data_IF_227343494133
#
_entry.id   IF_227343494133
#
_cell.length_a   1.000
_cell.length_b   1.000
_cell.length_c   1.000
_cell.angle_alpha   90.00
_cell.angle_beta   90.00
_cell.angle_gamma   90.00
#
_symmetry.space_group_name_H-M   'P 1'
#
loop_
_entity.id
_entity.type
_entity.pdbx_description
1 polymer ?
#
# COMPACT_ATOMS: atom_id res chain seq x y z
N UNK A 1 -76.03 -65.58 9.08
CA UNK A 1 -74.70 -66.07 8.77
C UNK A 1 -73.73 -65.93 9.57
N UNK A 2 -73.10 -67.92 9.97
CA UNK A 2 -72.41 -68.74 11.03
C UNK A 2 -71.04 -67.67 10.39
N UNK A 3 -70.02 -68.18 11.50
CA UNK A 3 -70.45 -68.68 13.01
C UNK A 3 -69.80 -68.03 13.96
N UNK A 4 -69.05 -68.42 15.08
CA UNK A 4 -69.86 -69.50 16.40
C UNK A 4 -69.30 -68.92 18.16
N UNK A 5 -69.87 -68.44 18.40
CA UNK A 5 -70.63 -69.62 19.77
C UNK A 5 -69.51 -69.90 20.77
N UNK A 6 -69.26 -69.39 22.21
CA UNK A 6 -68.73 -70.23 23.06
C UNK A 6 -69.22 -70.13 24.58
N UNK A 7 -70.23 -70.48 24.97
CA UNK A 7 -70.97 -70.77 25.81
C UNK A 7 -70.83 -69.95 27.12
N UNK A 8 -71.78 -68.76 27.60
CA UNK A 8 -72.91 -68.78 28.43
C UNK A 8 -72.98 -70.10 29.58
N UNK A 9 -73.38 -69.68 30.89
CA UNK A 9 -74.27 -69.78 31.31
C UNK A 9 -74.47 -69.00 32.97
N UNK A 10 -74.66 -67.67 33.14
CA UNK A 10 -74.86 -67.50 34.53
C UNK A 10 -76.06 -68.61 35.12
N UNK A 11 -76.40 -68.72 36.44
CA UNK A 11 -77.84 -68.45 37.51
C UNK A 11 -77.38 -68.72 38.86
N UNK A 12 -78.11 -68.14 39.39
CA UNK A 12 -77.86 -67.99 40.76
C UNK A 12 -77.99 -69.12 41.86
N UNK A 13 -77.37 -69.08 43.19
CA UNK A 13 -78.06 -69.93 44.15
C UNK A 13 -77.02 -70.41 45.61
N UNK A 14 -77.30 -69.69 46.43
CA UNK A 14 -77.75 -69.73 48.29
C UNK A 14 -76.04 -70.76 48.61
N UNK A 15 -76.78 -70.95 49.88
CA UNK A 15 -75.64 -71.46 51.30
C UNK A 15 -74.14 -71.03 51.65
N UNK A 16 -74.41 -70.02 52.10
CA UNK A 16 -73.33 -69.83 53.72
C UNK A 16 -72.90 -71.46 53.69
N UNK A 17 -71.66 -71.67 54.19
CA UNK A 17 -71.58 -72.58 55.34
C UNK A 17 -69.51 -72.53 55.42
N UNK A 18 -69.26 -72.41 56.68
CA UNK A 18 -67.69 -72.43 57.11
C UNK A 18 -66.39 -71.63 56.64
N UNK A 19 -65.27 -70.86 57.11
CA UNK A 19 -64.58 -70.73 58.50
C UNK A 19 -63.64 -71.65 58.16
N UNK A 20 -62.39 -71.56 58.29
CA UNK A 20 -60.84 -71.85 58.67
C UNK A 20 -59.69 -71.50 58.06
N UNK A 21 -58.75 -70.86 58.34
CA UNK A 21 -57.72 -70.98 57.79
C UNK A 21 -57.28 -69.64 56.47
N UNK A 22 -56.08 -69.35 56.90
CA UNK A 22 -55.01 -69.15 57.95
C UNK A 22 -54.15 -67.92 57.41
N UNK A 23 -53.58 -67.30 58.76
CA UNK A 23 -52.72 -66.31 58.76
C UNK A 23 -51.22 -66.41 57.90
N UNK A 24 -51.14 -65.07 57.05
CA UNK A 24 -49.83 -64.20 56.79
C UNK A 24 -50.17 -63.10 56.60
N UNK A 25 -49.31 -61.48 56.29
CA UNK A 25 -47.83 -61.88 56.71
C UNK A 25 -47.60 -60.39 56.19
N UNK A 26 -46.68 -59.47 57.07
CA UNK A 26 -46.23 -58.41 56.71
C UNK A 26 -47.22 -57.27 56.28
N UNK A 27 -46.84 -55.76 56.52
CA UNK A 27 -45.44 -55.02 57.63
C UNK A 27 -46.02 -53.68 57.18
N UNK A 28 -45.75 -52.81 58.24
CA UNK A 28 -45.83 -51.60 58.12
C UNK A 28 -45.35 -50.86 56.68
N UNK A 29 -46.07 -50.09 55.89
CA UNK A 29 -45.36 -49.39 54.98
C UNK A 29 -44.46 -48.02 55.63
N UNK A 30 -43.12 -48.16 55.05
CA UNK A 30 -42.56 -47.14 55.69
C UNK A 30 -42.93 -45.69 54.83
N UNK A 31 -42.95 -44.75 55.99
CA UNK A 31 -42.99 -43.31 55.27
C UNK A 31 -42.03 -43.10 54.80
N UNK A 32 -42.92 -42.51 53.32
CA UNK A 32 -41.49 -41.94 52.69
C UNK A 32 -41.12 -40.65 53.39
N UNK A 33 -39.67 -40.60 53.61
CA UNK A 33 -38.89 -39.76 54.26
C UNK A 33 -38.38 -38.29 53.11
N UNK A 34 -38.80 -37.29 53.52
CA UNK A 34 -38.55 -36.22 52.00
C UNK A 34 -36.85 -36.23 51.94
N UNK A 35 -36.71 -36.90 51.28
CA UNK A 35 -35.02 -36.44 50.66
C UNK A 35 -34.91 -35.26 50.10
N UNK A 36 -35.03 -34.34 51.35
CA UNK A 36 -34.26 -32.72 51.12
C UNK A 36 -32.88 -32.52 50.86
N UNK A 37 -32.23 -33.40 50.23
CA UNK A 37 -30.90 -33.11 49.08
C UNK A 37 -31.57 -31.87 48.66
N UNK A 38 -31.58 -30.74 49.04
CA UNK A 38 -31.03 -29.11 48.07
C UNK A 38 -29.98 -29.01 47.52
N UNK A 39 -29.72 -29.42 46.33
CA UNK A 39 -29.01 -29.68 45.61
C UNK A 39 -29.08 -27.75 45.10
N UNK A 40 -27.76 -27.19 46.17
CA UNK A 40 -27.64 -25.35 46.10
C UNK A 40 -27.49 -25.13 44.40
N UNK A 41 -28.02 -24.60 44.10
CA UNK A 41 -28.13 -24.27 42.51
C UNK A 41 -26.55 -23.44 42.51
N UNK A 42 -25.95 -24.56 41.77
CA UNK A 42 -24.17 -24.49 41.48
C UNK A 42 -23.93 -21.75 41.85
N UNK A 43 -23.45 -21.62 42.61
CA UNK A 43 -23.24 -20.09 42.50
C UNK A 43 -22.75 -19.59 41.00
N UNK A 44 -23.83 -18.83 40.24
CA UNK A 44 -24.14 -18.27 39.26
C UNK A 44 -22.94 -17.18 39.19
N UNK A 45 -22.03 -17.08 38.56
CA UNK A 45 -20.72 -15.84 38.58
C UNK A 45 -21.34 -15.22 37.41
N UNK A 46 -22.47 -13.96 37.66
CA UNK A 46 -22.77 -13.13 36.87
C UNK A 46 -21.35 -12.53 36.62
N UNK A 47 -20.60 -12.31 35.35
CA UNK A 47 -19.65 -11.57 35.15
C UNK A 47 -19.56 -11.12 33.90
N UNK A 48 -19.80 -9.64 33.97
CA UNK A 48 -19.93 -8.21 33.32
C UNK A 48 -18.20 -8.45 32.25
N UNK A 49 -18.57 -8.43 31.38
CA UNK A 49 -17.66 -8.62 30.26
C UNK A 49 -17.66 -7.66 29.11
N UNK A 50 -17.07 -6.94 28.30
CA UNK A 50 -16.65 -5.87 27.32
C UNK A 50 -15.93 -6.77 26.22
N UNK A 51 -17.14 -6.73 25.06
CA UNK A 51 -16.45 -7.38 23.64
C UNK A 51 -15.45 -5.80 23.22
N UNK A 52 -14.04 -6.56 23.09
CA UNK A 52 -13.35 -6.04 22.54
C UNK A 52 -12.98 -6.59 21.04
N UNK A 53 -12.39 -5.52 19.66
CA UNK A 53 -11.60 -6.45 18.85
C UNK A 53 -10.72 -7.19 18.93
N UNK A 54 -10.89 -8.60 18.05
CA UNK A 54 -9.87 -9.54 18.65
C UNK A 54 -8.64 -9.06 17.96
N UNK A 55 -8.27 -8.11 16.72
CA UNK A 55 -7.32 -7.28 15.88
C UNK A 55 -7.63 -6.13 15.43
N UNK A 56 -7.25 -4.94 15.58
CA UNK A 56 -7.19 -3.36 15.07
C UNK A 56 -5.96 -3.01 14.54
N UNK A 57 -6.16 -2.62 13.29
CA UNK A 57 -5.56 -1.78 12.77
C UNK A 57 -5.45 -0.61 11.87
N UNK A 58 -4.86 0.84 12.05
CA UNK A 58 -4.80 1.65 11.63
C UNK A 58 -4.45 1.94 10.40
N UNK A 59 -4.66 2.27 9.37
CA UNK A 59 -4.69 2.01 7.96
C UNK A 59 -4.07 3.33 7.55
N UNK A 60 -2.63 3.75 7.04
CA UNK A 60 -2.27 5.27 6.44
C UNK A 60 -1.47 4.59 5.26
N UNK A 61 -1.57 5.42 4.48
CA UNK A 61 -0.31 5.62 3.23
C UNK A 61 0.71 5.94 4.05
N UNK A 62 1.81 5.35 3.05
CA UNK A 62 3.17 5.56 3.38
C UNK A 62 4.10 6.57 2.57
N UNK A 63 3.21 7.21 1.70
CA UNK A 63 3.44 8.25 0.84
C UNK A 63 2.92 9.22 1.33
N UNK A 64 2.96 10.15 1.15
CA UNK A 64 2.10 11.68 1.14
C UNK A 64 1.98 12.09 -0.44
N UNK A 65 0.27 12.49 -0.33
CA UNK A 65 0.13 12.37 -2.21
C UNK A 65 -1.82 12.43 -1.70
N UNK A 66 -2.46 12.95 -2.87
CA UNK A 66 -4.08 12.93 -2.64
C UNK A 66 -4.61 11.63 -3.04
N UNK A 67 -5.77 11.42 -2.50
CA UNK A 67 -6.54 9.92 -2.95
C UNK A 67 -7.21 10.34 -4.28
N UNK A 68 -6.95 9.33 -5.01
CA UNK A 68 -7.84 10.12 -5.99
C UNK A 68 -8.93 8.85 -6.32
N UNK A 69 -9.20 7.67 -5.36
CA UNK A 69 -10.70 7.19 -5.21
C UNK A 69 -10.22 6.13 -3.97
N UNK A 70 -11.88 5.89 -3.40
CA UNK A 70 -11.98 4.77 -2.60
C UNK A 70 -12.67 4.08 -3.20
N UNK A 71 -12.10 3.14 -3.20
CA UNK A 71 -12.77 1.55 -3.06
C UNK A 71 -13.70 0.91 -2.53
N UNK A 72 -14.05 1.20 -0.79
CA UNK A 72 -14.67 0.17 -0.06
C UNK A 72 -15.58 1.46 0.65
N UNK A 73 -16.58 0.97 0.87
CA UNK A 73 -17.63 1.82 1.47
C UNK A 73 -17.94 1.29 2.91
N UNK A 74 -18.27 2.28 3.92
CA UNK A 74 -17.73 1.97 5.23
C UNK A 74 -19.06 0.83 5.56
N UNK A 75 -18.44 0.06 6.26
CA UNK A 75 -19.19 -1.36 6.79
C UNK A 75 -18.84 -2.32 6.23
N UNK A 76 -18.38 -2.24 4.75
CA UNK A 76 -17.57 -2.87 4.08
C UNK A 76 -16.86 -4.10 4.92
N UNK A 77 -17.26 -5.48 5.00
CA UNK A 77 -16.43 -6.48 4.80
C UNK A 77 -14.84 -6.97 4.01
N UNK A 78 -13.90 -6.36 4.05
CA UNK A 78 -12.88 -6.37 3.19
C UNK A 78 -11.48 -7.48 4.23
N UNK A 79 -11.39 -8.22 2.82
CA UNK A 79 -9.71 -9.35 3.03
C UNK A 79 -8.91 -8.70 3.18
N UNK A 80 -7.51 -9.06 3.94
CA UNK A 80 -6.31 -8.64 4.21
C UNK A 80 -5.96 -8.43 2.54
N UNK A 81 -5.54 -7.49 2.84
CA UNK A 81 -4.84 -7.14 1.49
C UNK A 81 -5.50 -6.55 0.27
N UNK A 82 -7.19 -6.59 0.53
CA UNK A 82 -7.81 -5.70 -0.27
C UNK A 82 -7.39 -4.41 -0.27
N UNK A 83 -6.99 -3.49 -1.71
CA UNK A 83 -7.09 -2.37 -1.70
C UNK A 83 -8.45 -1.38 -1.01
N UNK A 84 -8.02 -0.25 -0.19
CA UNK A 84 -9.56 0.10 0.39
C UNK A 84 -9.20 1.73 -0.57
N UNK A 85 -8.27 2.28 -0.79
CA UNK A 85 -8.08 3.43 -1.44
C UNK A 85 -6.62 3.62 -2.25
N UNK A 86 -6.56 4.34 -3.78
CA UNK A 86 -5.42 4.92 -4.48
C UNK A 86 -5.29 6.33 -3.87
N UNK A 87 -3.94 6.15 -4.18
CA UNK A 87 -3.36 7.31 -4.49
C UNK A 87 -3.09 8.00 -5.65
N UNK A 88 -3.15 9.29 -6.26
CA UNK A 88 -2.57 9.73 -7.15
C UNK A 88 -1.06 9.87 -7.66
N UNK A 89 -0.98 8.93 -8.72
CA UNK A 89 0.24 8.62 -9.17
C UNK A 89 1.15 9.37 -10.37
N UNK A 90 0.25 10.40 -10.99
CA UNK A 90 0.56 11.44 -12.15
C UNK A 90 1.68 12.48 -11.39
N UNK A 91 1.36 12.97 -9.80
CA UNK A 91 1.99 13.44 -9.28
C UNK A 91 3.26 13.34 -9.29
N UNK A 92 3.85 11.91 -8.86
CA UNK A 92 4.69 11.15 -8.69
C UNK A 92 5.70 10.95 -9.74
N UNK A 93 4.93 11.25 -10.98
CA UNK A 93 5.61 10.73 -12.20
C UNK A 93 6.48 11.90 -12.83
N UNK A 94 5.19 13.10 -12.56
CA UNK A 94 5.83 14.97 -12.85
C UNK A 94 7.31 15.32 -11.87
N UNK A 95 7.11 14.41 -10.71
CA UNK A 95 8.32 14.42 -9.86
C UNK A 95 9.62 14.06 -10.29
N UNK A 96 9.51 13.03 -11.01
CA UNK A 96 11.01 12.42 -11.41
C UNK A 96 11.57 13.75 -12.63
N UNK A 97 10.19 13.81 -13.29
CA UNK A 97 10.82 15.07 -14.90
C UNK A 97 11.52 16.64 -14.43
N UNK A 98 10.77 16.97 -13.25
CA UNK A 98 10.90 17.92 -12.21
C UNK A 98 12.45 17.87 -11.92
N UNK A 99 12.95 16.73 -10.99
CA UNK A 99 14.36 16.05 -10.36
C UNK A 99 15.26 16.04 -11.03
N UNK A 100 14.59 15.78 -12.93
CA UNK A 100 16.09 15.55 -13.75
C UNK A 100 16.17 16.78 -14.51
N UNK A 101 15.04 17.83 -14.60
CA UNK A 101 15.66 18.83 -14.87
C UNK A 101 16.32 20.32 -14.20
N UNK A 102 16.26 19.87 -13.28
CA UNK A 102 16.82 20.69 -12.28
C UNK A 102 18.04 19.76 -11.90
N UNK A 103 18.18 18.62 -12.21
CA UNK A 103 19.61 17.65 -12.70
C UNK A 103 20.23 17.88 -13.88
N UNK A 104 19.47 18.40 -14.63
CA UNK A 104 20.61 18.66 -16.32
C UNK A 104 21.14 20.25 -15.92
N UNK A 105 20.09 20.99 -15.68
CA UNK A 105 20.41 22.78 -15.26
C UNK A 105 21.77 22.81 -14.46
N UNK A 106 21.49 21.98 -13.52
CA UNK A 106 22.84 21.84 -12.24
C UNK A 106 24.19 21.54 -13.08
N UNK A 107 23.80 20.59 -13.95
CA UNK A 107 25.12 19.89 -14.75
C UNK A 107 25.56 21.00 -15.79
N UNK A 108 24.70 21.42 -16.20
CA UNK A 108 25.09 22.49 -17.55
C UNK A 108 25.72 23.66 -16.83
N UNK A 109 24.81 23.92 -15.81
CA UNK A 109 25.80 25.22 -14.66
C UNK A 109 26.81 25.35 -13.95
N UNK A 110 26.97 23.34 -13.72
CA UNK A 110 28.36 23.09 -13.19
C UNK A 110 29.66 22.92 -14.34
N UNK A 111 29.33 22.14 -15.58
CA UNK A 111 30.27 22.24 -17.13
C UNK A 111 30.53 23.96 -17.55
N UNK A 112 29.57 24.58 -17.53
CA UNK A 112 29.89 25.95 -17.93
C UNK A 112 30.76 26.74 -17.08
N UNK A 113 30.91 26.94 -15.34
CA UNK A 113 31.49 27.04 -14.62
C UNK A 113 32.49 26.18 -14.32
N UNK A 114 33.03 24.75 -14.93
CA UNK A 114 34.53 24.49 -15.51
C UNK A 114 35.00 24.57 -16.53
N UNK A 115 34.48 25.19 -17.80
CA UNK A 115 35.23 25.38 -18.85
C UNK A 115 36.16 26.86 -18.76
N UNK A 116 37.34 27.10 -18.95
CA UNK A 116 38.18 27.77 -18.59
C UNK A 116 37.32 28.86 -19.99
N UNK A 117 38.07 30.39 -19.48
CA UNK A 117 37.09 31.13 -20.09
C UNK A 117 38.00 31.38 -21.86
N UNK A 118 36.81 31.31 -22.63
CA UNK A 118 37.19 31.13 -23.90
C UNK A 118 38.49 31.96 -24.55
N UNK A 119 39.30 31.19 -25.43
CA UNK A 119 40.09 31.61 -25.86
C UNK A 119 40.31 32.82 -26.56
N UNK A 120 39.35 32.90 -27.38
CA UNK A 120 39.07 34.62 -28.43
C UNK A 120 38.98 35.84 -27.52
N UNK A 121 37.82 35.40 -26.23
CA UNK A 121 37.67 36.25 -25.76
C UNK A 121 38.90 36.69 -24.63
N UNK A 122 39.72 35.94 -24.41
CA UNK A 122 41.23 36.15 -23.65
C UNK A 122 42.00 37.07 -25.15
N UNK A 123 42.35 36.60 -25.64
CA UNK A 123 42.90 37.36 -26.89
C UNK A 123 42.52 38.71 -27.64
N UNK A 124 41.09 39.02 -27.34
CA UNK A 124 40.69 39.99 -27.50
C UNK A 124 40.88 41.21 -25.85
N UNK A 125 40.82 40.50 -25.27
CA UNK A 125 41.38 41.37 -24.11
C UNK A 125 42.83 41.50 -23.75
N UNK A 126 43.63 40.23 -24.20
CA UNK A 126 45.47 40.96 -24.28
C UNK A 126 45.45 41.94 -25.65
N UNK A 127 44.65 42.05 -26.79
CA UNK A 127 44.86 42.93 -27.71
C UNK A 127 44.34 44.54 -26.79
N UNK A 128 43.16 44.56 -26.28
CA UNK A 128 42.75 45.89 -25.72
C UNK A 128 43.81 46.50 -24.42
N UNK A 129 44.16 45.10 -23.98
CA UNK A 129 45.37 45.64 -22.84
C UNK A 129 46.58 45.99 -24.10
N UNK A 130 47.18 45.69 -24.97
CA UNK A 130 48.33 46.18 -25.30
C UNK A 130 47.70 47.39 -26.13
N UNK A 131 46.84 47.66 -26.67
CA UNK A 131 46.31 49.27 -27.31
C UNK A 131 46.30 50.35 -25.77
N UNK A 132 45.81 49.86 -24.54
CA UNK A 132 45.97 50.67 -23.40
C UNK A 132 47.26 51.11 -22.78
N UNK A 133 48.50 49.65 -23.09
CA UNK A 133 49.47 50.03 -22.90
C UNK A 133 50.37 51.28 -24.05
N UNK A 134 50.05 50.37 -25.17
CA UNK A 134 50.34 51.85 -26.42
C UNK A 134 49.63 53.15 -26.46
N UNK A 135 48.46 53.65 -25.88
CA UNK A 135 48.20 54.46 -25.66
C UNK A 135 48.77 55.02 -24.76
N UNK A 136 49.03 55.00 -23.15
CA UNK A 136 49.26 55.33 -22.12
C UNK A 136 50.91 55.56 -22.58
N UNK A 137 52.08 55.28 -22.86
CA UNK A 137 53.13 55.38 -23.66
C UNK A 137 52.93 56.71 -24.36
N UNK A 138 52.08 56.98 -25.53
CA UNK A 138 51.85 57.61 -26.11
C UNK A 138 51.70 58.75 -25.59
N UNK A 139 50.53 58.95 -24.63
CA UNK A 139 50.32 60.19 -23.35
C UNK A 139 51.68 60.47 -22.27
N UNK A 140 52.78 59.55 -22.70
CA UNK A 140 53.63 60.37 -21.82
C UNK A 140 54.54 61.15 -22.02
N UNK A 141 54.84 61.88 -23.68
CA UNK A 141 55.35 62.10 -24.16
C UNK A 141 55.11 64.28 -24.10
N UNK A 142 53.81 64.35 -24.07
CA UNK A 142 53.67 66.02 -24.21
C UNK A 142 52.09 66.29 -23.75
N UNK A 143 51.38 65.89 -22.76
CA UNK A 143 50.12 65.89 -22.29
C UNK A 143 50.26 65.84 -20.73
N UNK A 144 48.98 66.81 -20.19
CA UNK A 144 48.69 67.12 -18.63
C UNK A 144 48.54 65.53 -17.56
N UNK A 145 48.72 66.01 -16.43
CA UNK A 145 48.79 65.11 -15.58
C UNK A 145 47.33 64.37 -15.55
N UNK A 146 46.63 64.79 -15.66
CA UNK A 146 45.00 64.23 -15.76
C UNK A 146 44.97 63.03 -16.71
N UNK A 147 45.32 63.81 -18.29
CA UNK A 147 45.44 62.84 -19.34
C UNK A 147 46.13 61.83 -19.19
N UNK A 148 47.54 62.05 -18.30
CA UNK A 148 48.34 60.83 -18.46
C UNK A 148 47.56 59.81 -16.49
N UNK A 149 46.82 60.33 -16.16
CA UNK A 149 46.07 59.66 -15.21
C UNK A 149 44.68 58.67 -15.62
N UNK A 150 43.84 59.27 -16.44
CA UNK A 150 43.11 58.90 -17.34
C UNK A 150 43.69 57.31 -18.39
N UNK A 151 44.38 57.64 -18.88
CA UNK A 151 45.39 56.11 -19.60
C UNK A 151 45.66 55.09 -18.64
N UNK A 152 45.86 55.35 -17.54
CA UNK A 152 46.69 54.72 -16.56
C UNK A 152 45.29 53.48 -15.82
N UNK A 153 44.17 54.57 -15.63
CA UNK A 153 43.05 53.92 -14.83
C UNK A 153 42.60 52.97 -16.09
N UNK A 154 42.23 53.29 -17.50
CA UNK A 154 42.18 52.44 -18.37
C UNK A 154 42.70 51.56 -18.74
N UNK A 155 43.89 51.76 -18.68
CA UNK A 155 44.83 50.61 -18.66
C UNK A 155 45.06 49.32 -17.61
N UNK A 156 44.74 49.67 -16.36
CA UNK A 156 44.04 49.03 -15.07
C UNK A 156 42.73 48.54 -15.23
N UNK A 157 41.33 49.47 -15.71
CA UNK A 157 40.46 48.27 -16.11
C UNK A 157 40.49 47.07 -17.28
N UNK A 158 41.26 47.31 -18.47
CA UNK A 158 41.80 46.05 -18.91
C UNK A 158 42.68 45.55 -18.53
N UNK A 159 43.64 45.27 -17.87
CA UNK A 159 44.34 44.22 -17.12
C UNK A 159 43.05 43.67 -16.26
N UNK A 160 42.75 44.24 -14.95
CA UNK A 160 41.65 43.82 -14.30
C UNK A 160 40.53 42.94 -14.73
N UNK A 161 40.16 43.12 -16.45
CA UNK A 161 39.27 42.40 -16.97
C UNK A 161 39.90 41.06 -17.55
N UNK A 162 41.54 41.25 -18.09
CA UNK A 162 41.77 40.21 -18.51
C UNK A 162 42.26 39.34 -17.14
N UNK A 163 42.36 39.86 -16.23
CA UNK A 163 42.81 39.07 -15.03
C UNK A 163 41.82 38.25 -14.21
N UNK A 164 40.56 38.99 -14.43
CA UNK A 164 39.08 38.23 -14.52
C UNK A 164 38.50 36.98 -15.17
N UNK A 165 39.11 37.33 -16.91
CA UNK A 165 38.88 36.71 -17.61
C UNK A 165 39.96 35.17 -17.22
N UNK A 166 41.33 35.33 -17.17
CA UNK A 166 42.17 34.14 -16.77
C UNK A 166 42.10 33.16 -15.53
N UNK A 167 40.91 34.25 -14.45
CA UNK A 167 40.87 33.63 -13.36
C UNK A 167 40.17 32.69 -13.06
N UNK A 168 38.80 32.74 -14.33
CA UNK A 168 38.08 32.13 -14.45
C UNK A 168 36.75 32.51 -12.90
N UNK A 169 35.69 31.14 -13.25
CA UNK A 169 34.57 31.09 -12.05
C UNK A 169 35.36 31.05 -10.74
N UNK A 170 34.98 31.25 -9.66
CA UNK A 170 35.41 31.20 -8.33
C UNK A 170 35.50 30.26 -8.09
N UNK A 171 36.19 29.80 -7.23
CA UNK A 171 36.28 28.17 -6.49
C UNK A 171 34.71 27.99 -5.66
N UNK A 172 34.23 29.24 -5.18
CA UNK A 172 32.87 29.51 -4.18
C UNK A 172 31.70 29.08 -5.31
N UNK A 173 31.92 29.88 -6.49
CA UNK A 173 30.59 29.46 -7.54
C UNK A 173 30.61 28.43 -8.23
N UNK A 174 31.72 27.49 -8.30
CA UNK A 174 31.99 25.75 -8.53
C UNK A 174 31.25 24.84 -7.54
N UNK A 175 31.95 25.20 -6.20
CA UNK A 175 31.01 23.96 -5.05
C UNK A 175 29.64 24.64 -4.81
N UNK A 176 29.26 25.22 -4.96
CA UNK A 176 27.99 25.80 -4.94
C UNK A 176 27.14 25.09 -6.03
N UNK A 177 27.61 25.19 -7.37
CA UNK A 177 27.25 24.53 -8.92
C UNK A 177 27.06 22.93 -8.27
N UNK A 178 28.28 22.29 -7.53
CA UNK A 178 28.44 21.44 -7.24
C UNK A 178 27.61 20.53 -5.99
N UNK A 179 27.34 21.59 -5.29
CA UNK A 179 26.15 21.10 -4.05
C UNK A 179 24.90 20.91 -4.84
N UNK A 180 24.68 22.25 -5.97
CA UNK A 180 23.27 22.06 -6.84
C UNK A 180 23.12 20.90 -7.52
N UNK A 181 24.31 20.30 -8.15
CA UNK A 181 24.42 18.79 -8.86
C UNK A 181 23.81 18.27 -7.99
N UNK A 182 24.87 17.81 -6.69
CA UNK A 182 24.55 16.52 -5.47
C UNK A 182 22.88 16.82 -5.58
N UNK A 183 21.97 17.89 -5.15
CA UNK A 183 20.93 17.89 -4.60
C UNK A 183 19.89 17.44 -5.43
N UNK A 184 20.51 17.39 -6.91
CA UNK A 184 19.42 17.25 -7.90
C UNK A 184 19.73 15.61 -7.78
N UNK A 185 21.05 15.13 -7.64
CA UNK A 185 21.23 13.56 -8.10
C UNK A 185 20.58 13.01 -7.31
N UNK A 186 20.54 13.13 -5.86
CA UNK A 186 19.54 13.04 -4.61
C UNK A 186 17.98 12.97 -4.63
N UNK A 187 17.48 14.43 -5.65
CA UNK A 187 16.64 13.97 -5.36
C UNK A 187 15.99 13.07 -6.65
N UNK A 188 16.35 13.08 -7.83
CA UNK A 188 15.65 11.75 -9.02
C UNK A 188 16.17 10.55 -8.35
N UNK A 189 17.30 10.36 -7.30
CA UNK A 189 17.67 8.92 -6.82
C UNK A 189 16.46 8.32 -5.98
N UNK A 190 16.09 9.48 -5.14
CA UNK A 190 15.18 9.57 -4.22
C UNK A 190 13.45 9.06 -5.21
N UNK A 191 13.16 9.69 -5.87
CA UNK A 191 12.12 9.23 -6.56
C UNK A 191 11.96 8.23 -7.98
N UNK A 192 13.13 7.76 -8.05
CA UNK A 192 13.38 6.77 -9.04
C UNK A 192 13.02 5.70 -7.74
N UNK A 193 13.77 5.61 -6.71
CA UNK A 193 13.41 4.40 -6.24
C UNK A 193 11.95 4.61 -5.26
N UNK A 194 11.37 5.64 -5.12
CA UNK A 194 9.79 5.51 -5.01
C UNK A 194 8.89 4.69 -5.71
N UNK A 195 9.57 4.70 -7.07
CA UNK A 195 8.66 4.44 -8.18
C UNK A 195 8.83 3.13 -8.56
N UNK A 196 10.08 2.67 -8.19
CA UNK A 196 10.53 0.99 -7.89
C UNK A 196 10.43 0.23 -6.57
N UNK A 197 9.61 1.06 -5.42
CA UNK A 197 8.97 0.64 -4.54
C UNK A 197 7.68 0.37 -4.82
N UNK A 198 6.72 1.26 -5.66
CA UNK A 198 5.45 1.22 -5.41
C UNK A 198 5.51 -0.22 -7.14
N UNK A 199 6.02 -0.66 -7.61
CA UNK A 199 5.57 -1.46 -8.41
C UNK A 199 6.18 -3.07 -7.88
N UNK A 200 7.02 -2.85 -6.88
CA UNK A 200 7.09 -4.17 -6.19
C UNK A 200 6.08 -4.58 -5.00
N UNK A 201 5.40 -3.30 -5.07
CA UNK A 201 4.54 -3.47 -3.68
C UNK A 201 3.06 -4.24 -4.45
N UNK A 202 2.88 -3.71 -5.43
CA UNK A 202 2.02 -4.09 -6.89
C UNK A 202 1.92 -5.52 -7.36
N UNK A 203 3.48 -5.75 -7.26
CA UNK A 203 3.85 -7.27 -7.69
C UNK A 203 3.67 -8.13 -6.50
N UNK A 204 3.40 -7.63 -5.36
CA UNK A 204 3.40 -8.42 -4.05
C UNK A 204 2.16 -8.62 -3.65
N UNK A 205 1.07 -7.29 -4.17
CA UNK A 205 -0.26 -7.34 -3.57
C UNK A 205 -0.64 -8.66 -4.75
N UNK A 206 -0.60 -8.46 -6.12
CA UNK A 206 -0.76 -9.13 -7.49
C UNK A 206 -0.66 -11.00 -6.53
N UNK A 207 0.62 -11.02 -6.13
CA UNK A 207 0.76 -12.59 -5.78
C UNK A 207 0.12 -12.72 -4.22
N UNK A 208 -0.28 -11.81 -3.53
CA UNK A 208 -0.73 -12.52 -2.47
C UNK A 208 -2.30 -12.16 -2.35
N UNK A 209 -3.03 -11.70 -3.99
CA UNK A 209 -4.26 -11.83 -4.47
C UNK A 209 -4.71 -13.36 -5.15
N UNK A 210 -3.56 -13.01 -5.73
CA UNK A 210 -3.84 -15.17 -6.66
C UNK A 210 -3.45 -15.95 -5.54
N UNK A 211 -2.76 -16.27 -4.78
CA UNK A 211 -2.76 -16.86 -3.47
C UNK A 211 -3.95 -17.30 -2.88
N UNK A 212 -5.27 -15.64 -2.80
CA UNK A 212 -5.85 -15.61 -1.83
C UNK A 212 -7.16 -16.47 -2.04
N UNK A 213 -7.38 -15.95 -3.90
CA UNK A 213 -8.15 -16.46 -5.22
C UNK A 213 -8.30 -18.53 -4.92
N UNK A 214 -6.89 -18.87 -4.91
CA UNK A 214 -6.35 -20.16 -4.96
C UNK A 214 -7.12 -20.40 -3.85
N UNK A 215 -6.71 -20.30 -2.75
CA UNK A 215 -7.21 -20.86 -1.18
C UNK A 215 -8.95 -20.29 -1.08
N UNK A 216 -9.50 -19.52 -1.51
CA UNK A 216 -10.99 -19.43 -2.11
C UNK A 216 -11.30 -20.84 -2.82
N UNK A 217 -11.13 -21.11 -3.90
CA UNK A 217 -11.16 -21.59 -5.05
C UNK A 217 -10.98 -23.21 -4.18
N UNK A 218 -10.17 -23.85 -3.24
CA UNK A 218 -10.00 -24.67 -3.08
C UNK A 218 -10.84 -24.82 -1.57
N UNK A 219 -11.44 -23.84 -0.70
CA UNK A 219 -12.55 -24.01 0.31
C UNK A 219 -13.62 -24.44 -0.39
N UNK A 220 -14.29 -23.44 -1.67
CA UNK A 220 -15.33 -23.56 -2.40
C UNK A 220 -15.45 -25.64 -3.24
N UNK A 221 -14.16 -25.56 -3.27
CA UNK A 221 -14.58 -26.83 -4.10
C UNK A 221 -14.67 -28.33 -2.89
N UNK A 222 -13.82 -27.86 -2.06
CA UNK A 222 -14.11 -28.84 -0.52
C UNK A 222 -15.50 -28.43 -0.22
N UNK A 223 -16.05 -27.27 0.10
CA UNK A 223 -17.67 -27.65 0.61
C UNK A 223 -18.48 -28.05 -0.41
N UNK A 224 -18.84 -27.65 -1.38
CA UNK A 224 -19.25 -28.38 -2.79
C UNK A 224 -19.21 -29.68 -2.86
N UNK A 225 -17.91 -30.30 -2.70
CA UNK A 225 -17.90 -32.10 -2.81
C UNK A 225 -18.26 -32.57 -1.51
N UNK A 226 -18.34 -32.07 -0.26
CA UNK A 226 -19.16 -32.42 0.73
C UNK A 226 -20.65 -31.84 0.59
N UNK A 227 -21.33 -30.92 0.05
CA UNK A 227 -22.41 -31.22 0.02
C UNK A 227 -22.63 -32.52 -0.75
N UNK A 228 -22.42 -32.23 -1.88
CA UNK A 228 -22.96 -33.37 -3.11
C UNK A 228 -22.85 -34.94 -2.42
N UNK A 229 -21.70 -35.25 -1.37
CA UNK A 229 -21.83 -36.23 -0.55
C UNK A 229 -23.03 -36.30 0.63
N UNK A 230 -23.55 -35.02 1.15
CA UNK A 230 -24.75 -34.70 2.10
C UNK A 230 -26.03 -35.01 1.05
N UNK A 231 -26.10 -34.71 0.13
CA UNK A 231 -27.18 -34.96 -0.49
C UNK A 231 -27.58 -36.43 -1.49
N UNK A 232 -26.67 -37.22 -1.13
CA UNK A 232 -27.05 -38.42 -1.43
C UNK A 232 -27.31 -39.38 -0.03
N UNK A 233 -27.80 -38.66 1.19
CA UNK A 233 -28.29 -39.36 2.07
C UNK A 233 -29.91 -39.30 1.95
N UNK A 234 -30.44 -39.63 2.82
CA UNK A 234 -32.17 -39.02 2.73
C UNK A 234 -32.28 -37.90 3.79
N UNK A 235 -32.99 -36.45 2.89
CA UNK A 235 -32.97 -35.68 4.02
C UNK A 235 -32.72 -34.09 2.78
N UNK A 236 -33.61 -33.53 3.38
CA UNK A 236 -32.90 -31.89 2.92
C UNK A 236 -31.50 -31.16 3.34
N UNK A 237 -30.51 -31.11 2.30
CA UNK A 237 -29.11 -30.11 2.97
C UNK A 237 -29.37 -28.99 3.53
N UNK A 238 -28.76 -29.57 5.09
CA UNK A 238 -28.86 -28.30 6.29
C UNK A 238 -28.56 -26.80 5.77
N UNK A 239 -29.56 -26.19 5.89
CA UNK A 239 -29.45 -24.70 5.47
C UNK A 239 -27.99 -23.91 5.67
N UNK A 240 -27.26 -24.46 7.02
CA UNK A 240 -25.92 -24.09 7.32
C UNK A 240 -25.39 -24.54 6.28
N UNK A 241 -25.36 -25.86 5.76
CA UNK A 241 -24.34 -26.11 4.31
C UNK A 241 -24.49 -24.85 3.08
N UNK A 242 -25.46 -25.14 2.82
CA UNK A 242 -26.06 -24.19 1.87
C UNK A 242 -25.47 -22.48 2.03
N UNK A 243 -25.65 -22.07 3.62
CA UNK A 243 -25.20 -20.77 3.59
C UNK A 243 -23.39 -20.71 2.94
N UNK A 244 -22.83 -21.81 3.94
CA UNK A 244 -21.88 -21.93 3.89
C UNK A 244 -21.03 -21.89 2.38
N UNK A 245 -22.18 -22.78 1.87
CA UNK A 245 -21.58 -22.67 0.01
C UNK A 245 -21.49 -20.93 -0.38
N UNK A 246 -22.54 -20.76 -0.20
CA UNK A 246 -23.13 -19.40 -0.80
C UNK A 246 -21.65 -18.08 -0.15
N UNK A 247 -20.95 -18.88 0.99
CA UNK A 247 -20.31 -17.85 1.35
C UNK A 247 -18.83 -18.12 1.04
N UNK A 248 -18.71 -19.45 0.62
CA UNK A 248 -17.37 -19.77 0.22
C UNK A 248 -17.18 -19.33 -1.73
N UNK A 249 -18.47 -19.07 -2.25
CA UNK A 249 -18.34 -18.78 -3.41
C UNK A 249 -18.31 -17.14 -3.23
N UNK A 250 -18.61 -16.63 -2.77
CA UNK A 250 -18.79 -15.55 -2.53
C UNK A 250 -17.28 -14.74 -2.32
N UNK A 251 -16.53 -15.39 -1.53
CA UNK A 251 -15.07 -15.61 -1.25
C UNK A 251 -14.28 -15.66 -2.92
N UNK A 252 -14.72 -16.85 -3.30
CA UNK A 252 -13.71 -16.96 -4.69
C UNK A 252 -14.39 -15.52 -5.93
N UNK A 253 -15.50 -15.17 -5.78
CA UNK A 253 -16.18 -14.35 -6.48
C UNK A 253 -15.14 -12.49 -6.16
N UNK A 254 -14.93 -12.15 -4.65
CA UNK A 254 -14.09 -11.23 -4.03
C UNK A 254 -12.41 -11.48 -4.30
N UNK A 255 -12.03 -12.71 -4.64
CA UNK A 255 -10.63 -13.03 -4.42
C UNK A 255 -11.03 -12.54 -6.09
N UNK A 256 -11.37 -12.94 -7.35
CA UNK A 256 -11.16 -12.65 -8.39
C UNK A 256 -11.14 -11.35 -9.33
N UNK A 257 -11.91 -10.95 -7.71
CA UNK A 257 -12.08 -9.11 -7.62
C UNK A 257 -10.55 -8.43 -7.38
N UNK A 258 -10.31 -8.88 -6.50
CA UNK A 258 -9.05 -8.74 -5.64
C UNK A 258 -7.90 -8.99 -6.50
N UNK A 259 -7.92 -9.76 -7.48
CA UNK A 259 -6.70 -10.28 -8.32
C UNK A 259 -6.42 -9.34 -9.74
N UNK A 260 -8.18 -9.48 -10.32
CA UNK A 260 -7.93 -8.33 -11.38
C UNK A 260 -8.21 -6.45 -10.69
N UNK A 261 -8.17 -6.28 -9.50
CA UNK A 261 -7.63 -4.97 -9.14
C UNK A 261 -5.91 -4.81 -8.83
N UNK A 262 -5.32 -6.03 -8.46
CA UNK A 262 -4.23 -5.77 -8.35
C UNK A 262 -3.03 -5.99 -9.58
N UNK A 263 -3.76 -6.68 -10.63
CA UNK A 263 -3.46 -6.38 -12.14
C UNK A 263 -3.27 -4.94 -12.43
N UNK A 264 -4.21 -4.24 -12.80
CA UNK A 264 -4.38 -2.89 -12.80
C UNK A 264 -3.61 -1.92 -12.01
N UNK A 265 -3.34 -2.56 -10.92
CA UNK A 265 -2.81 -1.71 -10.20
C UNK A 265 -0.85 -1.86 -10.27
N UNK A 266 -0.64 -3.16 -10.71
CA UNK A 266 0.77 -3.67 -11.50
C UNK A 266 0.74 -2.95 -12.83
N UNK A 267 -0.29 -2.93 -13.60
CA UNK A 267 -0.18 -2.27 -14.87
C UNK A 267 0.03 -0.61 -14.52
N UNK A 268 -1.01 -0.21 -13.75
CA UNK A 268 -0.49 1.25 -13.26
C UNK A 268 1.25 1.77 -12.97
N UNK A 269 1.47 1.28 -12.04
CA UNK A 269 2.96 1.25 -11.80
C UNK A 269 4.15 0.57 -12.74
N UNK A 270 3.88 -0.17 -13.67
CA UNK A 270 4.61 -0.19 -14.72
C UNK A 270 4.75 0.78 -15.71
N UNK A 271 3.23 1.29 -15.71
CA UNK A 271 3.08 2.80 -16.59
C UNK A 271 3.56 3.83 -16.41
N UNK A 272 3.62 3.99 -14.89
CA UNK A 272 4.18 4.90 -14.17
C UNK A 272 5.76 5.21 -14.24
N UNK A 273 6.69 3.75 -14.23
CA UNK A 273 7.68 3.58 -14.58
C UNK A 273 8.17 4.06 -15.37
N UNK A 274 7.59 3.57 -16.67
CA UNK A 274 7.78 3.47 -18.23
C UNK A 274 7.68 5.26 -18.52
N UNK A 275 6.58 5.96 -18.32
CA UNK A 275 6.21 7.62 -18.31
C UNK A 275 7.41 8.02 -17.42
N UNK A 276 8.18 7.60 -15.94
CA UNK A 276 8.99 8.59 -15.70
C UNK A 276 10.48 7.87 -16.49
N UNK A 277 10.75 7.12 -17.22
CA UNK A 277 11.59 6.70 -18.21
C UNK A 277 11.87 7.32 -19.60
N UNK A 278 10.79 7.22 -20.24
CA UNK A 278 10.39 8.12 -21.54
C UNK A 278 10.93 9.48 -21.68
N UNK A 279 9.72 10.43 -20.46
CA UNK A 279 9.48 11.68 -20.78
C UNK A 279 11.29 11.87 -20.38
N UNK A 280 11.91 11.49 -19.09
CA UNK A 280 13.36 11.61 -19.00
C UNK A 280 14.52 11.32 -20.38
N UNK A 281 13.86 10.05 -21.06
CA UNK A 281 14.61 10.22 -22.63
C UNK A 281 14.42 11.65 -23.32
N UNK A 282 13.25 12.17 -23.43
CA UNK A 282 12.98 12.95 -24.35
C UNK A 282 13.75 14.71 -23.92
N UNK A 283 14.05 14.76 -22.38
CA UNK A 283 14.75 15.93 -21.94
C UNK A 283 16.28 15.84 -21.99
N UNK A 284 16.76 14.44 -22.01
CA UNK A 284 17.98 14.69 -22.48
C UNK A 284 18.28 14.43 -24.31
N UNK A 285 17.48 14.35 -24.59
CA UNK A 285 17.53 14.67 -26.46
C UNK A 285 17.56 15.82 -26.67
N UNK A 286 16.68 16.93 -25.84
CA UNK A 286 16.54 17.86 -25.77
C UNK A 286 17.34 18.95 -25.81
N UNK A 287 18.24 18.29 -24.08
CA UNK A 287 19.56 19.27 -23.90
C UNK A 287 20.55 18.82 -24.92
N UNK A 288 20.81 17.70 -25.58
CA UNK A 288 22.03 17.39 -26.06
C UNK A 288 21.88 17.70 -27.85
N UNK A 289 20.48 18.82 -27.97
CA UNK A 289 20.49 19.50 -29.82
C UNK A 289 20.23 21.03 -29.44
#
# INVERSE_FOLDING_TARGET
MFPTVARVACIAGIAVVLLAGCAGWGGAQPTPVPDTAAELPAPRVVADGRIVPLRSAELRFLGMGNVAEILVSEGQEVSAGAPLARLDSAELAAAVEQARAALDEASAQYELLREPADPEAVAIAEAQVAQAQAAARQTQGRVTAAELKAARDELAEARALLARLQAGPKATEIEQARAALAQAQAALQTQTASLSAAKTDAELRLAQAANALRDAQDAYSRVYWENIELEKLPGDLPQARRDAEAAARRAVENGETALAQAQVDLERAREAERNGLEAAQAQVRDADA
#
